data_IF_470707619326
#
_entry.id   IF_470707619326
#
_cell.length_a   1.000
_cell.length_b   1.000
_cell.length_c   1.000
_cell.angle_alpha   90.00
_cell.angle_beta   90.00
_cell.angle_gamma   90.00
#
_symmetry.space_group_name_H-M   'P 1'
#
loop_
_entity.id
_entity.type
_entity.pdbx_description
1 polymer ?
#
# COMPACT_ATOMS: atom_id res chain seq x y z
N UNK A 1 -49.58 -15.11 7.41
CA UNK A 1 -50.24 -13.55 6.73
C UNK A 1 -49.83 -13.00 8.34
N UNK A 2 -48.76 -11.99 8.32
CA UNK A 2 -48.43 -10.83 9.48
C UNK A 2 -48.99 -9.94 9.55
N UNK A 3 -50.45 -9.67 10.28
CA UNK A 3 -51.35 -8.55 10.26
C UNK A 3 -50.77 -7.86 11.32
N UNK A 4 -50.09 -6.39 10.39
CA UNK A 4 -49.69 -4.88 11.62
C UNK A 4 -50.80 -4.70 11.50
N UNK A 5 -50.75 -4.51 12.98
CA UNK A 5 -51.27 -3.17 13.80
C UNK A 5 -51.06 -1.78 13.68
N UNK A 6 -51.95 -1.07 13.19
CA UNK A 6 -51.24 0.62 13.11
C UNK A 6 -50.50 0.95 14.68
N UNK A 7 -49.44 1.83 14.57
CA UNK A 7 -49.35 2.49 15.82
C UNK A 7 -48.02 1.43 16.79
N UNK A 8 -47.36 0.71 15.99
CA UNK A 8 -46.03 0.17 16.30
C UNK A 8 -45.25 0.70 15.80
N UNK A 9 -44.52 2.01 16.63
CA UNK A 9 -43.17 2.69 16.07
C UNK A 9 -42.33 2.02 16.09
N UNK A 10 -41.67 2.11 14.81
CA UNK A 10 -40.30 1.10 14.48
C UNK A 10 -38.98 2.40 15.50
N UNK A 11 -39.35 1.45 17.05
CA UNK A 11 -38.32 2.16 17.72
C UNK A 11 -37.28 1.53 17.43
N UNK A 12 -35.93 3.17 17.19
CA UNK A 12 -34.63 2.83 16.95
C UNK A 12 -34.09 1.91 18.80
N UNK A 13 -33.07 1.11 18.73
CA UNK A 13 -32.24 0.69 19.84
C UNK A 13 -32.43 1.81 20.61
N UNK A 14 -32.68 1.07 21.99
CA UNK A 14 -32.56 2.36 22.96
C UNK A 14 -31.00 2.94 23.45
N UNK A 15 -31.13 3.90 23.67
CA UNK A 15 -29.71 4.50 23.88
C UNK A 15 -28.84 4.00 24.70
N UNK A 16 -29.14 3.45 25.73
CA UNK A 16 -28.31 3.14 27.08
C UNK A 16 -28.03 1.67 27.14
N UNK A 17 -27.78 0.95 25.68
CA UNK A 17 -27.65 -0.31 25.40
C UNK A 17 -25.53 -0.06 25.60
N UNK A 18 -25.14 0.77 25.07
CA UNK A 18 -23.99 0.92 24.53
C UNK A 18 -22.97 0.81 25.77
N UNK A 19 -23.30 1.08 26.73
CA UNK A 19 -22.80 1.30 27.88
C UNK A 19 -22.12 -0.60 28.56
N UNK A 20 -23.33 -0.74 28.31
CA UNK A 20 -23.92 -2.66 28.95
C UNK A 20 -22.78 -3.28 27.82
N UNK A 21 -23.30 -3.31 26.71
CA UNK A 21 -21.96 -3.98 25.83
C UNK A 21 -20.97 -3.64 25.83
N UNK A 22 -20.74 -2.42 25.90
CA UNK A 22 -19.48 -1.84 26.39
C UNK A 22 -18.45 -2.97 27.15
N UNK A 23 -19.39 -2.65 28.61
CA UNK A 23 -18.71 -3.40 30.03
C UNK A 23 -18.89 -5.30 29.57
N UNK A 24 -19.62 -5.59 28.92
CA UNK A 24 -19.79 -7.19 28.55
C UNK A 24 -18.59 -7.63 27.56
N UNK A 25 -18.40 -6.34 27.08
CA UNK A 25 -17.30 -6.92 25.64
C UNK A 25 -15.78 -6.85 26.66
N UNK A 26 -15.90 -5.57 27.80
CA UNK A 26 -14.25 -5.72 28.51
C UNK A 26 -14.33 -6.93 28.90
N UNK A 27 -15.63 -7.13 30.04
CA UNK A 27 -14.83 -8.65 30.05
C UNK A 27 -14.90 -9.77 29.99
N UNK A 28 -14.91 -9.98 28.45
CA UNK A 28 -15.00 -10.72 27.41
C UNK A 28 -13.77 -10.82 26.79
N UNK A 29 -13.42 -9.33 26.55
CA UNK A 29 -11.92 -9.05 26.83
C UNK A 29 -11.08 -9.40 27.34
N UNK A 30 -11.38 -9.42 28.65
CA UNK A 30 -10.34 -9.68 30.03
C UNK A 30 -9.81 -11.41 30.10
N UNK A 31 -11.64 -11.84 29.90
CA UNK A 31 -11.45 -13.97 29.99
C UNK A 31 -10.63 -14.19 28.98
N UNK A 32 -10.43 -13.32 27.91
CA UNK A 32 -9.86 -14.41 26.63
C UNK A 32 -8.78 -13.72 26.66
N UNK A 33 -8.17 -12.67 27.23
CA UNK A 33 -7.10 -12.74 27.47
C UNK A 33 -5.98 -13.26 28.72
N UNK A 34 -7.07 -13.85 29.63
CA UNK A 34 -6.66 -14.97 30.38
C UNK A 34 -6.65 -16.23 29.96
N UNK A 35 -7.03 -16.41 28.84
CA UNK A 35 -7.64 -18.06 28.21
C UNK A 35 -6.27 -18.57 27.85
N UNK A 36 -5.92 -19.86 28.09
CA UNK A 36 -4.93 -20.74 27.66
C UNK A 36 -4.72 -21.34 26.35
N UNK A 37 -5.92 -21.26 26.10
CA UNK A 37 -6.11 -21.15 24.28
C UNK A 37 -6.52 -20.02 23.75
N UNK A 38 -5.35 -19.32 23.29
CA UNK A 38 -5.47 -18.33 22.03
C UNK A 38 -6.04 -18.51 21.24
N UNK A 39 -7.63 -17.41 20.49
CA UNK A 39 -8.04 -17.34 19.75
C UNK A 39 -7.39 -16.54 18.63
N UNK A 40 -7.24 -17.45 17.37
CA UNK A 40 -6.35 -16.53 16.49
C UNK A 40 -7.60 -15.67 15.95
N UNK A 41 -8.89 -15.29 16.06
CA UNK A 41 -9.63 -14.63 15.62
C UNK A 41 -9.86 -13.04 16.71
N UNK A 42 -9.54 -13.35 18.19
CA UNK A 42 -9.91 -12.48 18.95
C UNK A 42 -8.61 -11.89 18.70
N UNK A 43 -7.56 -12.50 18.40
CA UNK A 43 -6.11 -11.48 18.46
C UNK A 43 -5.96 -11.04 16.80
N UNK A 44 -6.77 -11.24 15.82
CA UNK A 44 -6.96 -10.34 14.62
C UNK A 44 -7.63 -8.94 14.88
N UNK A 45 -8.73 -9.17 15.84
CA UNK A 45 -9.45 -8.20 15.99
C UNK A 45 -8.86 -7.40 16.78
N UNK A 46 -8.53 -7.66 17.96
CA UNK A 46 -7.21 -7.12 19.26
C UNK A 46 -5.96 -6.10 17.90
N UNK A 47 -5.92 -6.57 16.96
CA UNK A 47 -4.71 -6.14 16.35
C UNK A 47 -5.32 -4.95 15.05
N UNK A 48 -6.62 -5.62 14.86
CA UNK A 48 -7.42 -4.11 14.17
C UNK A 48 -7.90 -2.87 14.81
N UNK A 49 -8.29 -3.12 16.02
CA UNK A 49 -8.45 -1.50 16.84
C UNK A 49 -7.38 -1.43 17.86
N UNK A 50 -5.77 -1.76 17.23
CA UNK A 50 -4.98 -0.99 17.65
C UNK A 50 -4.54 -1.59 19.57
N UNK A 51 -5.27 -2.82 19.70
CA UNK A 51 -5.25 -3.39 21.29
C UNK A 51 -3.83 -3.82 20.88
N UNK A 52 -2.62 -3.69 20.63
CA UNK A 52 -0.96 -3.92 19.69
C UNK A 52 -0.64 -4.87 21.09
N UNK A 53 -0.50 -4.47 22.71
CA UNK A 53 0.22 -5.15 23.73
C UNK A 53 -0.80 -6.51 24.02
N UNK A 54 -1.98 -6.33 23.87
CA UNK A 54 -3.02 -7.09 24.50
C UNK A 54 -2.73 -8.82 22.99
N UNK A 55 -2.95 -8.21 22.11
CA UNK A 55 -2.37 -9.02 20.74
C UNK A 55 -0.90 -9.81 20.82
N UNK A 56 -0.05 -9.40 21.50
CA UNK A 56 1.19 -9.75 21.31
C UNK A 56 1.55 -10.67 22.83
N UNK A 57 0.62 -10.54 23.63
CA UNK A 57 0.33 -11.47 24.72
C UNK A 57 -0.13 -12.73 24.34
N UNK A 58 -1.02 -12.96 23.45
CA UNK A 58 -1.60 -13.61 23.37
C UNK A 58 -1.35 -14.51 22.42
N UNK A 59 -0.55 -13.53 21.42
CA UNK A 59 0.07 -14.40 19.87
C UNK A 59 1.30 -15.05 20.33
N UNK A 60 2.59 -14.81 21.81
CA UNK A 60 3.34 -15.10 22.23
C UNK A 60 3.30 -16.84 22.81
N UNK A 61 1.73 -16.99 23.50
CA UNK A 61 1.07 -17.99 23.34
C UNK A 61 0.72 -19.26 22.59
N UNK A 62 0.64 -19.16 21.03
CA UNK A 62 0.56 -19.33 19.99
C UNK A 62 1.63 -20.30 19.31
N UNK A 63 1.34 -21.47 18.99
CA UNK A 63 2.30 -22.37 18.64
C UNK A 63 2.77 -21.71 17.20
N UNK A 64 3.99 -22.61 17.12
CA UNK A 64 4.57 -21.82 15.52
C UNK A 64 3.48 -22.52 14.19
N UNK A 65 3.20 -21.63 13.34
CA UNK A 65 2.88 -21.82 12.03
C UNK A 65 2.62 -20.80 11.28
N UNK A 66 1.80 -21.13 10.18
CA UNK A 66 1.65 -20.26 9.02
C UNK A 66 0.90 -19.05 9.38
N UNK A 67 -0.45 -19.14 10.75
CA UNK A 67 -1.06 -18.21 11.19
C UNK A 67 -0.84 -17.38 12.13
N UNK A 68 0.39 -18.32 12.91
CA UNK A 68 1.10 -16.96 13.81
C UNK A 68 1.77 -16.04 12.80
N UNK A 69 2.70 -16.38 12.09
CA UNK A 69 3.37 -16.02 10.69
C UNK A 69 2.82 -14.86 10.38
N UNK A 70 1.31 -14.99 9.88
CA UNK A 70 0.67 -14.06 9.29
C UNK A 70 0.34 -12.85 10.18
N UNK A 71 -0.43 -13.59 11.71
CA UNK A 71 -0.83 -12.20 12.58
C UNK A 71 0.46 -11.49 12.82
N UNK A 72 1.85 -12.31 13.17
CA UNK A 72 3.15 -11.40 13.53
C UNK A 72 3.38 -10.63 12.66
N UNK A 73 3.43 -10.82 11.23
CA UNK A 73 3.57 -9.87 10.38
C UNK A 73 2.21 -8.96 10.45
N UNK A 74 0.98 -9.04 10.64
CA UNK A 74 0.31 -7.97 10.90
C UNK A 74 0.03 -7.09 12.05
N UNK A 75 0.31 -7.69 12.92
CA UNK A 75 0.53 -6.91 14.18
C UNK A 75 2.06 -6.07 14.35
N UNK A 76 2.86 -6.66 13.65
CA UNK A 76 4.35 -5.43 13.61
C UNK A 76 4.14 -4.26 12.75
N UNK A 77 3.56 -4.80 11.65
CA UNK A 77 3.05 -3.75 10.52
C UNK A 77 1.90 -2.45 11.18
N UNK A 78 1.09 -2.87 11.82
CA UNK A 78 0.52 -2.05 12.74
C UNK A 78 0.80 -1.08 13.90
N UNK A 79 1.88 -2.10 14.38
CA UNK A 79 2.11 -1.71 15.50
C UNK A 79 3.86 -0.91 15.09
N UNK A 80 4.74 -0.78 13.81
CA UNK A 80 5.39 0.09 13.67
C UNK A 80 4.69 1.47 12.59
N UNK A 81 3.62 1.51 11.85
CA UNK A 81 2.89 2.41 11.71
C UNK A 81 2.54 3.25 13.10
N UNK A 82 1.92 2.44 14.39
CA UNK A 82 1.86 2.96 15.96
C UNK A 82 3.14 3.96 16.05
N UNK A 83 4.12 3.44 16.02
CA UNK A 83 5.66 3.86 16.25
C UNK A 83 5.67 4.97 15.42
N UNK A 84 5.67 5.01 14.22
CA UNK A 84 5.70 6.40 13.62
C UNK A 84 5.01 7.46 13.78
N UNK A 85 3.58 6.97 14.09
CA UNK A 85 2.68 8.54 14.81
C UNK A 85 3.25 8.88 15.70
N UNK A 86 3.80 8.16 16.97
CA UNK A 86 4.81 8.22 18.06
C UNK A 86 5.98 9.26 17.50
N UNK A 87 6.70 9.05 16.67
CA UNK A 87 7.44 9.57 16.32
C UNK A 87 9.02 8.87 16.58
N UNK A 88 8.96 7.45 16.94
CA UNK A 88 9.86 6.27 17.04
C UNK A 88 10.30 5.66 15.74
N UNK A 89 10.91 6.81 14.91
CA UNK A 89 11.42 5.64 13.37
C UNK A 89 11.75 4.79 13.71
N UNK A 90 13.27 4.55 14.77
CA UNK A 90 14.03 3.72 14.89
C UNK A 90 13.40 2.42 15.16
N UNK A 91 12.32 2.58 16.34
CA UNK A 91 11.40 1.10 16.53
C UNK A 91 10.79 0.53 15.39
N UNK A 92 10.04 1.67 14.58
CA UNK A 92 9.71 1.60 13.33
C UNK A 92 10.26 0.51 12.03
N UNK A 93 11.71 0.97 12.09
CA UNK A 93 12.42 0.58 11.27
C UNK A 93 12.52 -1.07 11.52
N UNK A 94 13.19 -1.26 13.18
CA UNK A 94 13.27 -2.61 13.46
C UNK A 94 12.02 -3.48 13.03
N UNK A 95 10.92 -3.00 13.15
CA UNK A 95 9.65 -4.14 13.17
C UNK A 95 9.56 -3.76 11.45
N UNK A 96 9.62 -3.35 10.67
CA UNK A 96 9.29 -3.24 8.98
C UNK A 96 10.26 -4.20 8.30
N UNK A 97 11.65 -4.38 9.55
CA UNK A 97 12.49 -4.81 8.52
C UNK A 97 12.30 -6.87 9.08
N UNK A 98 11.54 -7.48 9.89
CA UNK A 98 11.11 -8.67 10.07
C UNK A 98 9.90 -9.22 9.14
N UNK A 99 9.57 -8.10 8.56
CA UNK A 99 8.49 -8.53 7.81
C UNK A 99 8.82 -9.15 6.53
N UNK A 100 7.99 -10.34 6.06
CA UNK A 100 8.37 -11.66 4.92
C UNK A 100 7.02 -11.48 4.64
N UNK A 101 6.02 -10.99 4.50
CA UNK A 101 4.32 -10.86 3.79
C UNK A 101 4.51 -9.46 2.91
N UNK A 102 4.31 -9.83 1.77
CA UNK A 102 4.09 -8.24 0.79
C UNK A 102 3.18 -7.60 1.10
N UNK A 103 1.75 -7.82 1.30
CA UNK A 103 0.77 -7.13 1.48
C UNK A 103 1.08 -6.36 3.03
N UNK A 104 1.96 -6.80 4.50
CA UNK A 104 2.26 -5.99 5.10
C UNK A 104 3.47 -4.87 4.64
N UNK A 105 4.37 -5.45 3.74
CA UNK A 105 5.38 -4.24 3.46
C UNK A 105 4.70 -3.49 2.68
N UNK A 106 3.73 -3.30 2.13
CA UNK A 106 2.91 -2.78 1.40
C UNK A 106 2.75 -1.51 2.06
N UNK A 107 1.82 -1.98 3.33
CA UNK A 107 1.25 -1.06 4.04
C UNK A 107 2.14 -0.25 4.93
N UNK A 108 3.10 -0.69 5.52
CA UNK A 108 4.31 -0.19 6.39
C UNK A 108 5.76 0.48 6.21
N UNK A 109 5.74 -0.35 4.86
CA UNK A 109 7.15 1.05 4.52
C UNK A 109 6.95 2.26 4.13
N UNK A 110 5.70 2.34 3.11
CA UNK A 110 5.41 3.55 2.23
C UNK A 110 5.44 4.96 3.97
N UNK A 111 4.91 4.55 4.59
CA UNK A 111 4.14 5.21 6.06
C UNK A 111 5.54 5.78 7.05
N UNK A 112 6.88 4.42 6.95
CA UNK A 112 7.83 4.83 7.49
C UNK A 112 9.07 5.60 6.65
N UNK A 113 9.15 5.59 5.10
CA UNK A 113 9.68 6.53 4.18
C UNK A 113 9.07 7.78 4.49
N UNK A 114 7.49 7.73 4.18
CA UNK A 114 7.26 9.40 4.74
C UNK A 114 7.51 10.16 5.57
N UNK A 115 7.57 9.40 6.67
CA UNK A 115 8.03 10.22 7.63
C UNK A 115 9.35 10.40 7.63
N UNK A 116 10.42 9.95 7.11
CA UNK A 116 12.19 9.56 6.89
C UNK A 116 11.82 11.20 6.08
N UNK A 117 11.30 11.29 4.59
CA UNK A 117 11.48 12.45 3.95
C UNK A 117 10.38 13.42 4.66
N UNK A 118 9.55 13.32 5.28
CA UNK A 118 8.96 14.37 6.34
C UNK A 118 10.18 15.27 7.11
N UNK A 119 10.94 14.47 7.78
CA UNK A 119 11.88 14.83 8.22
C UNK A 119 13.16 14.89 8.21
N UNK A 120 13.32 15.23 6.73
CA UNK A 120 14.56 15.41 5.63
C UNK A 120 15.44 14.69 5.94
N UNK A 121 15.13 13.19 6.62
CA UNK A 121 16.19 12.30 6.60
C UNK A 121 16.70 11.09 5.68
N UNK A 122 17.44 11.93 4.50
CA UNK A 122 17.43 11.46 3.51
C UNK A 122 17.85 9.87 3.40
N UNK A 123 19.08 10.05 4.37
CA UNK A 123 19.85 8.24 4.50
C UNK A 123 18.82 7.58 5.10
N UNK A 124 17.88 7.76 5.61
CA UNK A 124 16.86 6.63 5.97
C UNK A 124 15.74 6.40 5.16
N UNK A 125 15.28 7.43 4.24
CA UNK A 125 14.36 7.34 3.13
C UNK A 125 15.21 6.03 2.43
N UNK A 126 16.43 6.40 2.33
CA UNK A 126 17.19 5.48 1.13
C UNK A 126 17.26 4.08 1.44
N UNK A 127 17.72 4.32 2.52
CA UNK A 127 17.85 2.63 3.36
C UNK A 127 16.85 2.01 4.02
N UNK A 128 15.61 2.58 3.75
CA UNK A 128 14.72 1.93 3.72
C UNK A 128 13.88 1.39 2.50
N UNK A 129 14.23 2.51 1.68
CA UNK A 129 13.37 1.96 0.31
C UNK A 129 14.33 0.43 -0.23
N UNK A 130 15.72 0.73 -0.21
CA UNK A 130 16.45 -0.58 -0.28
C UNK A 130 15.99 -2.02 0.21
N UNK A 131 16.26 -1.41 1.55
CA UNK A 131 15.51 -2.84 2.18
C UNK A 131 14.34 -3.57 1.63
N UNK A 132 13.36 -2.27 1.54
CA UNK A 132 11.70 -2.95 1.35
C UNK A 132 11.90 -3.18 -0.47
N UNK A 133 12.82 -2.99 -1.20
CA UNK A 133 12.95 -3.38 -2.66
C UNK A 133 13.65 -5.62 -2.09
N UNK A 134 14.43 -5.08 -1.97
CA UNK A 134 15.06 -6.78 -1.06
C UNK A 134 14.17 -7.38 -0.65
N UNK A 135 13.42 -7.00 0.24
CA UNK A 135 12.41 -7.84 0.94
C UNK A 135 10.87 -8.40 0.19
N UNK A 136 10.66 -7.50 -0.93
CA UNK A 136 9.59 -7.59 -2.21
C UNK A 136 10.32 -9.06 -3.07
N UNK A 137 11.06 -8.87 -3.33
CA UNK A 137 12.00 -9.59 -3.99
C UNK A 137 11.83 -11.25 -3.52
N UNK A 138 11.69 -11.30 -2.02
CA UNK A 138 11.65 -12.18 -1.19
C UNK A 138 9.89 -12.47 -0.63
N UNK A 139 9.58 -11.76 -1.01
CA UNK A 139 7.88 -11.63 -0.05
C UNK A 139 7.26 -12.67 -0.46
N UNK A 140 6.31 -13.26 0.50
CA UNK A 140 5.68 -13.89 0.22
C UNK A 140 4.20 -13.30 0.00
N UNK A 141 3.51 -14.00 -1.29
CA UNK A 141 2.54 -13.08 -2.03
C UNK A 141 1.17 -13.67 -1.97
N UNK A 142 1.38 -14.63 -0.54
CA UNK A 142 -0.09 -15.58 -0.24
C UNK A 142 -0.87 -14.62 0.30
N UNK A 143 -2.40 -14.73 -0.24
CA UNK A 143 -2.95 -13.55 0.67
C UNK A 143 -3.00 -14.13 2.33
N UNK A 144 -3.46 -13.00 3.04
CA UNK A 144 -3.53 -12.92 4.09
C UNK A 144 -4.80 -14.13 4.93
N UNK A 145 -4.36 -15.06 5.67
CA UNK A 145 -5.46 -15.89 6.07
C UNK A 145 -6.67 -15.37 6.49
N UNK A 146 -7.82 -15.59 5.66
CA UNK A 146 -8.97 -14.99 6.66
C UNK A 146 -9.51 -15.74 7.64
N UNK A 147 -10.25 -14.97 9.16
CA UNK A 147 -11.01 -15.64 10.14
C UNK A 147 -11.89 -16.24 9.46
N UNK A 148 -12.44 -17.73 10.16
CA UNK A 148 -13.80 -18.25 10.33
C UNK A 148 -15.01 -17.49 10.01
N UNK A 149 -15.35 -17.15 8.59
CA UNK A 149 -16.90 -16.83 8.44
C UNK A 149 -16.68 -15.26 8.14
N UNK A 150 -15.37 -14.60 7.80
CA UNK A 150 -15.17 -13.83 6.77
C UNK A 150 -15.57 -14.26 4.99
N UNK A 151 -16.42 -14.00 4.57
CA UNK A 151 -16.37 -14.19 2.83
C UNK A 151 -15.33 -13.66 2.55
N UNK A 152 -14.73 -14.86 1.71
CA UNK A 152 -13.57 -14.56 0.48
C UNK A 152 -13.37 -13.40 -0.32
N UNK A 153 -15.10 -12.70 -0.25
CA UNK A 153 -14.63 -11.97 -1.09
C UNK A 153 -14.65 -10.46 -0.31
N UNK A 154 -14.17 -10.33 0.70
CA UNK A 154 -13.78 -8.88 1.20
C UNK A 154 -12.07 -9.10 1.14
N UNK A 155 -11.66 -9.91 0.58
CA UNK A 155 -10.49 -9.71 0.44
C UNK A 155 -9.71 -9.65 -1.17
N UNK A 156 -9.37 -8.24 -1.49
CA UNK A 156 -8.87 -8.14 -2.97
C UNK A 156 -8.16 -9.93 -3.09
N UNK A 157 -8.25 -10.99 -4.09
CA UNK A 157 -7.70 -11.89 -3.97
C UNK A 157 -6.16 -11.91 -4.42
N UNK A 158 -5.42 -12.37 -4.37
CA UNK A 158 -4.46 -12.29 -5.36
C UNK A 158 -4.03 -12.57 -7.02
N UNK A 159 -5.44 -12.75 -7.41
CA UNK A 159 -5.96 -12.09 -8.48
C UNK A 159 -6.55 -10.96 -9.37
N UNK A 160 -6.43 -10.05 -8.44
CA UNK A 160 -6.74 -8.99 -8.52
C UNK A 160 -5.71 -7.84 -8.47
N UNK A 161 -4.83 -8.31 -7.37
CA UNK A 161 -3.56 -7.00 -7.14
C UNK A 161 -2.46 -8.30 -6.68
N UNK A 162 -1.60 -7.56 -7.11
CA UNK A 162 -0.02 -8.11 -7.09
C UNK A 162 0.34 -7.03 -5.85
N UNK A 163 0.95 -7.90 -4.49
CA UNK A 163 1.59 -6.73 -3.60
C UNK A 163 2.24 -6.01 -3.71
N UNK A 164 3.47 -6.77 -4.36
CA UNK A 164 5.08 -6.64 -4.39
C UNK A 164 4.72 -5.10 -6.00
N UNK A 165 4.08 -5.01 -6.86
CA UNK A 165 4.03 -4.29 -8.06
C UNK A 165 3.33 -2.97 -7.39
N UNK A 166 2.58 -3.05 -6.27
CA UNK A 166 1.40 -2.13 -5.95
C UNK A 166 2.92 -1.14 -4.75
N UNK A 167 3.79 -2.00 -4.04
CA UNK A 167 4.50 -1.40 -3.31
C UNK A 167 5.41 -0.94 -4.04
N UNK A 168 5.93 -1.28 -4.77
CA UNK A 168 7.49 -0.90 -6.21
C UNK A 168 6.95 0.15 -6.58
N UNK A 169 5.89 0.52 -7.12
CA UNK A 169 5.61 1.90 -7.62
C UNK A 169 5.05 2.44 -6.60
N UNK A 170 4.77 2.42 -5.54
CA UNK A 170 4.49 3.32 -4.13
C UNK A 170 5.76 4.01 -3.69
N UNK A 171 6.43 2.48 -3.57
CA UNK A 171 8.14 3.43 -3.56
C UNK A 171 8.64 3.90 -4.28
N UNK A 172 8.79 4.09 -5.52
CA UNK A 172 9.34 4.60 -6.58
C UNK A 172 8.63 6.08 -6.44
N UNK A 173 7.23 6.14 -6.39
CA UNK A 173 6.70 7.63 -6.58
C UNK A 173 7.14 8.36 -5.19
N UNK A 174 7.37 7.88 -3.71
CA UNK A 174 7.96 8.57 -2.60
C UNK A 174 9.26 8.62 -2.74
N UNK A 175 10.39 7.97 -3.78
CA UNK A 175 11.63 8.38 -3.38
C UNK A 175 12.10 9.58 -4.42
N UNK A 176 11.27 9.51 -5.85
CA UNK A 176 11.27 10.14 -6.72
C UNK A 176 12.14 11.74 -6.78
N UNK A 177 11.05 12.24 -5.05
CA UNK A 177 11.17 13.36 -5.06
C UNK A 177 12.50 13.94 -4.08
N UNK A 178 13.48 13.09 -4.05
CA UNK A 178 14.47 12.93 -2.99
C UNK A 178 15.80 12.63 -3.58
N UNK A 179 15.40 11.36 -4.63
CA UNK A 179 16.58 10.37 -4.98
C UNK A 179 15.89 9.63 -6.16
N UNK A 180 16.34 10.64 -7.29
CA UNK A 180 16.05 10.30 -9.21
C UNK A 180 16.67 8.70 -9.28
N UNK A 181 17.78 7.91 -9.06
CA UNK A 181 18.63 7.32 -9.27
C UNK A 181 18.03 6.11 -8.35
N UNK A 182 17.51 5.94 -7.30
CA UNK A 182 17.21 5.42 -6.15
C UNK A 182 15.77 4.91 -6.87
N UNK A 183 14.64 6.24 -7.43
CA UNK A 183 13.41 5.98 -7.64
C UNK A 183 13.17 5.31 -9.08
N UNK A 184 14.49 5.71 -10.14
CA UNK A 184 14.65 4.85 -11.43
C UNK A 184 14.72 3.07 -11.14
N UNK A 185 15.81 2.86 -10.16
CA UNK A 185 15.91 1.07 -9.74
C UNK A 185 14.87 0.79 -9.20
N UNK A 186 13.98 1.20 -8.82
CA UNK A 186 12.52 0.84 -7.67
C UNK A 186 11.73 0.62 -9.23
N UNK A 187 11.61 1.56 -9.84
CA UNK A 187 10.68 1.51 -11.17
C UNK A 187 11.12 0.04 -11.90
N UNK A 188 12.72 0.02 -12.09
CA UNK A 188 12.96 -1.33 -12.97
C UNK A 188 12.53 -2.52 -11.95
N UNK A 189 12.66 -2.17 -10.82
CA UNK A 189 12.15 -3.86 -10.43
C UNK A 189 10.48 -3.77 -10.18
N UNK A 190 10.15 -2.49 -10.42
CA UNK A 190 7.76 -2.52 -10.60
C UNK A 190 7.96 -3.56 -11.86
N UNK A 191 8.74 -3.07 -12.86
CA UNK A 191 8.85 -3.47 -14.28
C UNK A 191 9.16 -5.12 -14.19
N UNK A 192 10.29 -5.23 -13.22
CA UNK A 192 10.63 -6.94 -13.12
C UNK A 192 9.68 -7.67 -13.15
N UNK A 193 9.31 -6.75 -11.60
CA UNK A 193 7.93 -7.74 -10.83
C UNK A 193 6.86 -7.76 -11.83
N UNK A 194 6.52 -6.63 -12.63
CA UNK A 194 5.11 -7.04 -13.15
C UNK A 194 5.33 -7.98 -14.48
N UNK A 195 6.48 -8.15 -15.25
CA UNK A 195 6.83 -9.13 -16.15
C UNK A 195 6.73 -11.11 -15.43
N UNK A 196 6.55 -10.36 -14.13
CA UNK A 196 7.03 -11.95 -13.54
C UNK A 196 5.21 -12.35 -13.07
N UNK A 197 4.70 -11.53 -12.97
CA UNK A 197 3.49 -11.32 -12.34
C UNK A 197 2.24 -12.20 -13.19
N UNK A 198 1.89 -13.26 -12.96
CA UNK A 198 0.97 -13.98 -13.06
C UNK A 198 -0.70 -13.53 -13.20
N UNK A 199 -0.82 -12.09 -12.52
CA UNK A 199 -1.66 -11.17 -12.25
C UNK A 199 -2.28 -11.03 -13.92
N UNK A 200 -3.61 -11.30 -14.49
CA UNK A 200 -4.07 -10.79 -15.66
C UNK A 200 -4.39 -10.14 -16.09
N UNK A 201 -4.10 -9.16 -17.20
CA UNK A 201 -4.68 -7.76 -17.20
C UNK A 201 -6.06 -7.24 -17.85
N UNK A 202 -6.59 -8.78 -18.48
CA UNK A 202 -7.55 -8.93 -19.22
C UNK A 202 -8.94 -8.15 -19.02
N UNK A 203 -8.89 -7.96 -17.54
CA UNK A 203 -10.19 -6.85 -17.06
C UNK A 203 -9.49 -5.61 -16.82
N UNK A 204 -8.92 -5.10 -18.09
CA UNK A 204 -8.36 -3.81 -17.98
C UNK A 204 -7.66 -3.20 -16.39
N UNK A 205 -7.14 -3.83 -16.13
CA UNK A 205 -6.48 -3.29 -14.61
C UNK A 205 -5.02 -3.75 -14.96
N UNK A 206 -3.88 -2.57 -14.83
CA UNK A 206 -2.35 -2.71 -15.25
C UNK A 206 -1.59 -3.33 -13.58
N UNK A 207 -2.33 -2.96 -12.43
CA UNK A 207 -1.80 -3.22 -11.07
C UNK A 207 -1.00 -2.64 -10.41
N UNK A 208 -0.42 -1.25 -11.39
CA UNK A 208 0.45 -0.28 -10.77
C UNK A 208 -0.42 1.28 -11.14
N UNK A 209 0.07 2.66 -10.57
CA UNK A 209 -0.34 3.62 -11.04
C UNK A 209 0.50 4.34 -12.43
N UNK A 210 0.06 4.19 -13.32
CA UNK A 210 0.60 4.92 -14.49
C UNK A 210 1.10 6.24 -14.41
N UNK A 211 0.80 7.30 -13.56
CA UNK A 211 1.09 8.37 -13.56
C UNK A 211 2.54 8.23 -13.01
N UNK A 212 3.06 7.21 -12.37
CA UNK A 212 4.91 7.16 -12.43
C UNK A 212 6.08 7.26 -13.09
N UNK A 213 5.10 6.75 -14.57
CA UNK A 213 5.86 7.20 -15.73
C UNK A 213 5.66 8.43 -15.94
N UNK A 214 4.63 9.16 -15.76
CA UNK A 214 5.06 11.02 -16.11
C UNK A 214 5.67 11.54 -15.29
N UNK A 215 5.65 11.05 -14.07
CA UNK A 215 6.70 11.93 -12.94
C UNK A 215 8.12 11.56 -13.23
N UNK A 216 8.60 10.57 -13.81
CA UNK A 216 9.63 10.30 -13.99
C UNK A 216 10.27 11.09 -15.63
N UNK A 217 9.27 11.02 -16.60
CA UNK A 217 9.38 11.58 -17.79
C UNK A 217 9.82 12.61 -17.46
N UNK A 218 9.05 13.65 -16.76
CA UNK A 218 9.66 15.10 -16.68
C UNK A 218 11.20 15.06 -16.14
N UNK A 219 11.51 14.07 -15.57
CA UNK A 219 13.07 14.18 -15.05
C UNK A 219 13.77 13.68 -16.35
N UNK A 220 13.82 12.24 -16.65
CA UNK A 220 14.04 11.39 -17.55
C UNK A 220 13.56 10.68 -18.71
N UNK A 221 12.78 11.60 -19.71
CA UNK A 221 11.41 11.04 -20.77
C UNK A 221 12.76 9.92 -20.99
N UNK A 222 14.05 9.44 -21.52
CA UNK A 222 14.11 8.50 -22.14
C UNK A 222 14.20 7.70 -21.37
N UNK A 223 14.88 7.40 -20.00
CA UNK A 223 14.23 6.12 -19.38
C UNK A 223 13.08 5.94 -18.88
N UNK A 224 12.41 7.03 -18.44
CA UNK A 224 10.84 6.79 -18.02
C UNK A 224 10.41 5.56 -19.24
N UNK A 225 10.75 5.96 -21.16
CA UNK A 225 10.21 5.20 -22.05
C UNK A 225 10.85 3.52 -22.17
N UNK A 226 12.40 3.53 -22.32
CA UNK A 226 12.92 2.67 -22.11
C UNK A 226 12.39 1.50 -21.05
N UNK A 227 11.93 1.86 -19.29
CA UNK A 227 11.27 0.71 -18.61
C UNK A 227 9.58 0.58 -19.20
N UNK A 228 8.99 1.55 -19.86
CA UNK A 228 7.97 1.74 -20.10
C UNK A 228 7.81 0.30 -21.22
N UNK A 229 8.79 0.33 -22.29
CA UNK A 229 8.26 -0.25 -23.88
C UNK A 229 9.21 -1.66 -22.97
N UNK A 230 9.62 -1.99 -21.86
CA UNK A 230 10.59 -3.30 -21.23
C UNK A 230 9.25 -4.19 -20.66
N UNK A 231 7.92 -3.68 -20.66
CA UNK A 231 6.58 -4.75 -20.39
C UNK A 231 6.69 -5.69 -21.20
N UNK A 232 6.45 -6.94 -20.90
CA UNK A 232 6.15 -8.05 -21.77
C UNK A 232 4.34 -8.17 -21.88
N UNK A 233 2.92 -7.79 -20.99
CA UNK A 233 2.27 -7.11 -21.07
C UNK A 233 1.79 -6.08 -21.82
N UNK A 234 1.08 -6.00 -23.19
CA UNK A 234 0.77 -4.82 -23.69
C UNK A 234 0.11 -4.05 -23.43
N UNK A 235 -1.12 -4.15 -22.38
CA UNK A 235 -1.77 -3.27 -21.73
C UNK A 235 -1.02 -2.59 -20.93
N UNK A 236 0.22 -2.77 -20.12
CA UNK A 236 1.06 -2.11 -18.98
C UNK A 236 1.56 -1.13 -19.80
N UNK A 237 2.07 -2.16 -21.05
CA UNK A 237 3.14 -1.16 -22.02
C UNK A 237 2.34 -0.15 -22.38
N UNK A 238 1.17 -0.28 -22.83
CA UNK A 238 -0.07 0.93 -23.72
C UNK A 238 -0.13 1.73 -22.87
N UNK A 239 -0.24 1.57 -21.41
CA UNK A 239 -0.97 2.87 -20.23
C UNK A 239 0.24 3.44 -20.01
N UNK A 240 1.84 2.64 -19.77
CA UNK A 240 2.56 3.64 -19.20
C UNK A 240 3.04 4.48 -20.29
N UNK A 241 3.20 4.46 -21.54
CA UNK A 241 3.49 4.77 -22.66
C UNK A 241 2.49 6.15 -23.08
N UNK A 242 1.39 5.92 -22.75
CA UNK A 242 0.23 7.08 -23.35
C UNK A 242 0.36 8.14 -22.15
N UNK A 243 1.08 7.38 -20.69
CA UNK A 243 1.08 8.27 -19.61
C UNK A 243 2.37 9.25 -19.75
N UNK A 244 3.36 8.99 -20.38
CA UNK A 244 4.24 9.54 -20.68
C UNK A 244 3.99 10.74 -22.19
N UNK A 245 3.10 10.02 -23.34
CA UNK A 245 2.72 10.74 -24.53
C UNK A 245 1.91 12.03 -24.24
N UNK A 246 1.14 11.73 -23.37
CA UNK A 246 -0.07 12.91 -22.91
C UNK A 246 0.39 13.77 -21.90
N UNK A 247 1.85 13.47 -20.90
CA UNK A 247 2.53 14.64 -20.51
C UNK A 247 3.66 15.29 -21.65
N UNK A 248 3.90 14.81 -22.79
CA UNK A 248 4.68 15.69 -23.49
C UNK A 248 4.36 16.04 -24.55
N UNK A 249 2.71 15.83 -24.68
CA UNK A 249 1.81 16.64 -25.50
C UNK A 249 1.32 17.92 -24.84
N UNK A 250 1.02 17.80 -23.60
CA UNK A 250 0.32 18.75 -22.55
C UNK A 250 1.95 19.84 -22.64
N UNK A 251 3.04 19.39 -22.40
CA UNK A 251 4.63 20.37 -22.15
C UNK A 251 4.34 21.03 -23.43
N UNK A 252 4.30 20.59 -24.75
CA UNK A 252 4.41 21.26 -26.32
C UNK A 252 3.62 21.73 -26.10
N UNK A 253 2.12 21.88 -26.14
CA UNK A 253 0.63 22.89 -25.90
C UNK A 253 1.40 24.32 -25.09
N UNK A 254 1.56 24.08 -23.67
CA UNK A 254 1.79 24.88 -22.85
C UNK A 254 3.05 26.06 -23.49
N UNK A 255 4.18 24.99 -23.73
CA UNK A 255 5.01 25.91 -24.99
C UNK A 255 4.80 26.37 -25.94
N UNK A 256 4.12 26.17 -26.92
CA UNK A 256 3.28 26.48 -28.02
C UNK A 256 2.47 28.14 -27.33
N UNK A 257 2.17 28.10 -26.36
CA UNK A 257 0.96 29.44 -25.72
C UNK A 257 2.00 30.05 -25.50
N UNK A 258 3.32 30.05 -24.95
CA UNK A 258 4.24 30.27 -23.86
C UNK A 258 5.22 31.13 -25.18
N UNK A 259 5.39 30.91 -26.47
CA UNK A 259 6.21 31.54 -27.42
C UNK A 259 5.21 33.10 -27.89
N UNK A 260 5.46 34.00 -28.29
CA UNK A 260 5.44 35.10 -28.60
C UNK A 260 5.65 34.47 -30.42
N UNK A 261 4.02 35.17 -31.20
CA UNK A 261 3.65 35.12 -32.84
C UNK A 261 5.47 35.76 -33.09
N UNK A 262 6.46 34.89 -34.05
CA UNK A 262 7.48 35.17 -34.59
C UNK A 262 7.08 35.98 -34.62
N UNK A 263 7.20 37.80 -34.75
CA UNK A 263 6.91 38.78 -35.75
C UNK A 263 7.61 38.50 -37.44
N UNK A 264 6.56 38.47 -37.90
CA UNK A 264 6.70 38.28 -39.13
C UNK A 264 7.65 39.73 -39.50
N UNK A 265 9.04 39.43 -40.03
CA UNK A 265 10.19 40.71 -40.36
C UNK A 265 9.72 41.32 -41.35
N UNK A 266 9.70 42.78 -41.19
CA UNK A 266 9.56 43.40 -42.02
C UNK A 266 9.88 43.10 -43.96
N UNK A 267 10.03 42.51 -44.71
CA UNK A 267 10.40 42.55 -46.39
C UNK A 267 10.81 43.88 -46.35
N UNK A 268 12.25 43.89 -45.75
CA UNK A 268 13.07 45.08 -46.70
C UNK A 268 12.77 45.34 -48.38
N UNK A 269 11.84 46.29 -48.56
CA UNK A 269 12.17 46.20 -50.03
C UNK A 269 13.11 47.47 -49.87
N UNK A 270 13.99 46.87 -50.65
CA UNK A 270 14.85 47.89 -51.67
C UNK A 270 15.10 47.48 -53.33
#
# INVERSE_FOLDING_TARGET
MLSRKPGEDASWPPRDTSEAYQKQYKERMKNLLESKEPDVEVIGLLIDRGELDGARRLLDKLADGPQKTDLVNKLDAKEAVALVKKGDIAGAQMLVGRLTKAMYILQAYPVVIEKCLSNKDKPCATNMVYQAIRQLKQADVTPPVLPPGVPASVLATGKELDPVLSSLCKLTQLILPADDALASEALNEMVAAANASEVDTGLGRVGFDAEVFRKIAQKDEMRARQSALSFKDPLRQIVSLAAIYRWKAEELDARAIAAPPKSAAPMAAR
#
